data_IF_867328649811
#
_entry.id   IF_867328649811
#
_cell.length_a   1.000
_cell.length_b   1.000
_cell.length_c   1.000
_cell.angle_alpha   90.00
_cell.angle_beta   90.00
_cell.angle_gamma   90.00
#
_symmetry.space_group_name_H-M   'P 1'
#
loop_
_entity.id
_entity.type
_entity.pdbx_description
1 polymer ?
#
# COMPACT_ATOMS: atom_id res chain seq x y z
N UNK A 1 -6.00 25.62 -10.22
CA UNK A 1 -5.89 24.71 -9.26
C UNK A 1 -6.85 23.67 -9.28
N UNK A 2 -8.22 23.58 -9.93
CA UNK A 2 -8.93 22.64 -9.50
C UNK A 2 -8.95 21.38 -9.66
N UNK A 3 -7.65 21.24 -10.41
CA UNK A 3 -7.51 20.07 -11.65
C UNK A 3 -6.41 18.81 -10.98
N UNK A 4 -6.36 18.93 -9.89
CA UNK A 4 -5.33 18.56 -9.36
C UNK A 4 -5.72 16.64 -8.47
N UNK A 5 -7.02 16.87 -8.47
CA UNK A 5 -7.41 15.97 -7.63
C UNK A 5 -8.46 15.27 -8.08
N UNK A 6 -8.79 15.26 -9.61
CA UNK A 6 -9.65 15.44 -10.73
C UNK A 6 -8.81 13.07 -10.83
N UNK A 7 -10.46 12.51 -10.55
CA UNK A 7 -10.47 10.91 -10.72
C UNK A 7 -9.90 10.50 -12.08
N UNK A 8 -8.80 9.61 -12.20
CA UNK A 8 -8.45 9.01 -13.65
C UNK A 8 -9.79 7.67 -14.03
N UNK A 9 -10.28 7.66 -15.03
CA UNK A 9 -11.07 6.58 -15.14
C UNK A 9 -10.12 5.16 -16.05
N UNK A 10 -10.64 4.11 -15.27
CA UNK A 10 -10.17 2.91 -15.40
C UNK A 10 -9.76 2.11 -14.02
N UNK A 11 -9.24 2.95 -12.61
CA UNK A 11 -9.25 2.25 -11.56
C UNK A 11 -10.43 2.10 -10.58
N UNK A 12 -11.31 0.92 -9.69
CA UNK A 12 -12.40 1.57 -8.95
C UNK A 12 -12.39 3.17 -8.53
N UNK A 13 -13.00 4.12 -8.72
CA UNK A 13 -13.49 5.36 -8.81
C UNK A 13 -13.47 5.51 -6.93
N UNK A 14 -14.24 4.62 -6.21
CA UNK A 14 -14.14 4.84 -4.80
C UNK A 14 -12.63 4.59 -4.00
N UNK A 15 -12.18 3.95 -4.68
CA UNK A 15 -10.19 3.52 -3.78
C UNK A 15 -9.73 4.66 -4.74
N UNK A 16 -9.54 5.55 -5.54
CA UNK A 16 -8.90 6.77 -5.54
C UNK A 16 -9.28 8.18 -4.84
N UNK A 17 -11.16 8.38 -4.79
CA UNK A 17 -11.39 9.13 -3.64
C UNK A 17 -10.74 8.70 -2.14
N UNK A 18 -10.83 7.29 -2.15
CA UNK A 18 -10.37 6.94 -0.66
C UNK A 18 -8.63 7.24 -0.62
N UNK A 19 -7.80 7.23 -2.03
CA UNK A 19 -6.27 7.55 -1.48
C UNK A 19 -5.82 8.87 -1.85
N UNK A 20 -7.10 9.46 -2.55
CA UNK A 20 -6.92 10.53 -2.25
C UNK A 20 -6.85 11.64 -1.09
N UNK A 21 -8.05 11.61 -0.14
CA UNK A 21 -8.36 11.88 0.97
C UNK A 21 -7.12 10.93 2.07
N UNK A 22 -6.80 9.74 2.12
CA UNK A 22 -5.71 9.06 2.94
C UNK A 22 -4.28 11.01 2.32
N UNK A 23 -4.35 10.27 1.09
CA UNK A 23 -3.19 11.56 0.79
C UNK A 23 -3.19 13.31 1.19
N UNK A 24 -4.24 13.60 1.21
CA UNK A 24 -4.41 14.78 2.21
C UNK A 24 -3.90 14.53 3.52
N UNK A 25 -4.42 13.56 4.30
CA UNK A 25 -4.22 13.61 5.85
C UNK A 25 -2.66 13.60 5.60
N UNK A 26 -1.75 12.05 5.06
CA UNK A 26 -0.76 12.01 4.84
C UNK A 26 0.24 13.15 4.67
N UNK A 27 -0.24 14.17 3.78
CA UNK A 27 0.39 15.77 3.62
C UNK A 27 0.47 16.60 4.51
N UNK A 28 -0.58 16.03 5.46
CA UNK A 28 -0.60 17.18 6.57
C UNK A 28 -1.83 18.40 6.07
N UNK A 29 -2.19 18.24 5.21
CA UNK A 29 -3.28 19.28 4.72
C UNK A 29 -4.40 19.37 5.17
N UNK A 30 -4.88 17.99 5.91
CA UNK A 30 -5.98 17.90 6.93
C UNK A 30 -5.14 17.19 8.40
N UNK A 31 -5.22 17.84 9.48
CA UNK A 31 -5.04 16.98 10.53
C UNK A 31 -5.86 16.33 11.13
N UNK A 32 -5.35 15.73 12.38
CA UNK A 32 -6.34 14.77 12.97
C UNK A 32 -7.50 16.08 14.11
N UNK A 33 -8.31 15.46 14.03
CA UNK A 33 -9.86 16.29 14.24
C UNK A 33 -9.95 17.63 13.98
N UNK A 34 -9.55 17.81 11.91
CA UNK A 34 -10.20 18.57 10.87
C UNK A 34 -11.39 18.09 10.39
N UNK A 35 -12.26 19.14 10.10
CA UNK A 35 -13.20 18.89 9.22
C UNK A 35 -12.57 18.54 7.75
N UNK A 36 -13.08 17.16 7.16
CA UNK A 36 -13.10 17.06 5.95
C UNK A 36 -13.82 17.93 5.47
N UNK A 37 -13.83 18.30 3.73
CA UNK A 37 -14.64 18.87 3.17
C UNK A 37 -16.29 18.07 2.84
N UNK A 38 -17.10 19.07 2.67
CA UNK A 38 -18.58 18.00 2.85
C UNK A 38 -18.56 16.74 1.53
N UNK A 39 -19.22 15.95 1.32
CA UNK A 39 -19.54 14.92 0.05
C UNK A 39 -19.83 16.10 -0.86
N UNK A 40 -20.94 17.42 -0.81
CA UNK A 40 -20.61 17.82 -2.08
C UNK A 40 -19.40 18.05 -2.67
N UNK A 41 -18.46 19.10 -1.86
CA UNK A 41 -17.58 19.41 -2.28
C UNK A 41 -16.46 18.51 -2.34
N UNK A 42 -16.40 17.46 -2.01
CA UNK A 42 -15.55 16.53 -2.39
C UNK A 42 -16.15 15.48 -3.77
N UNK A 43 -17.58 15.55 -4.36
CA UNK A 43 -17.82 15.39 -5.67
C UNK A 43 -17.69 16.58 -6.68
N UNK A 44 -17.77 17.55 -6.07
CA UNK A 44 -16.94 18.96 -7.10
C UNK A 44 -15.67 18.70 -7.37
N UNK A 45 -14.77 18.69 -6.38
CA UNK A 45 -13.27 18.48 -6.16
C UNK A 45 -12.53 17.44 -7.37
N UNK A 46 -13.19 16.10 -7.11
CA UNK A 46 -12.99 14.99 -7.64
C UNK A 46 -13.66 14.54 -9.00
N UNK A 47 -14.95 15.12 -9.26
CA UNK A 47 -15.62 15.08 -10.69
C UNK A 47 -15.71 13.46 -10.74
N UNK A 48 -16.67 12.73 -9.58
CA UNK A 48 -17.14 11.15 -9.00
C UNK A 48 -18.95 11.70 -8.45
N UNK A 49 -19.45 10.43 -8.91
CA UNK A 49 -21.18 10.22 -7.80
C UNK A 49 -20.58 10.34 -6.75
N UNK A 50 -21.97 11.14 -5.71
CA UNK A 50 -21.84 10.78 -4.75
C UNK A 50 -22.26 9.53 -3.97
N UNK A 51 -22.82 8.49 -5.19
CA UNK A 51 -22.60 6.84 -4.28
C UNK A 51 -21.45 6.62 -4.45
N UNK A 52 -20.37 7.37 -5.22
CA UNK A 52 -18.61 6.85 -5.24
C UNK A 52 -17.90 7.09 -3.82
N UNK A 53 -18.46 8.35 -3.69
CA UNK A 53 -17.73 9.54 -3.00
C UNK A 53 -18.00 8.65 -1.31
N UNK A 54 -19.63 8.82 -1.20
CA UNK A 54 -20.86 7.95 0.07
C UNK A 54 -19.60 6.33 0.63
N UNK A 55 -19.45 5.49 -0.24
CA UNK A 55 -18.63 4.45 -0.50
C UNK A 55 -17.24 4.28 0.17
N UNK A 56 -16.19 5.27 -0.45
CA UNK A 56 -14.98 5.95 -0.22
C UNK A 56 -15.07 6.22 1.30
N UNK A 57 -16.19 7.21 1.70
CA UNK A 57 -16.08 7.72 3.14
C UNK A 57 -16.84 6.76 4.41
N UNK A 58 -17.61 5.75 3.53
CA UNK A 58 -17.50 4.65 4.59
C UNK A 58 -16.28 3.51 5.08
N UNK A 59 -15.71 3.15 4.13
CA UNK A 59 -14.76 2.64 3.71
C UNK A 59 -13.60 3.18 4.93
N UNK A 60 -13.66 4.69 4.92
CA UNK A 60 -12.61 5.51 5.24
C UNK A 60 -13.18 5.25 7.06
N UNK A 61 -14.54 5.03 6.98
CA UNK A 61 -14.85 5.43 8.94
C UNK A 61 -15.00 4.13 9.23
N UNK A 62 -14.95 2.93 8.46
CA UNK A 62 -15.04 1.65 8.86
C UNK A 62 -13.36 1.20 9.70
N UNK A 63 -12.62 1.64 8.49
CA UNK A 63 -11.08 1.71 8.86
C UNK A 63 -10.48 2.54 9.85
N UNK A 64 -11.83 3.18 11.23
CA UNK A 64 -11.44 4.54 12.09
C UNK A 64 -10.57 5.42 11.04
N UNK A 65 -9.98 5.74 10.21
CA UNK A 65 -9.18 6.85 9.15
C UNK A 65 -10.05 7.87 9.76
N UNK A 66 -11.79 8.20 9.74
CA UNK A 66 -12.41 9.11 9.42
C UNK A 66 -13.41 8.80 10.78
N UNK A 67 -13.52 9.85 11.00
CA UNK A 67 -15.23 9.71 12.53
C UNK A 67 -16.15 10.65 11.80
N UNK A 68 -17.51 9.82 11.11
CA UNK A 68 -18.64 10.44 10.71
C UNK A 68 -19.18 10.95 11.73
N UNK A 69 -19.73 12.34 12.00
CA UNK A 69 -20.69 13.23 13.23
C UNK A 69 -22.15 13.42 12.47
N UNK A 70 -23.23 12.31 12.57
CA UNK A 70 -24.37 13.01 11.97
C UNK A 70 -24.71 14.37 12.19
N UNK A 71 -24.81 15.12 10.81
CA UNK A 71 -25.70 16.18 10.54
C UNK A 71 -23.84 17.56 10.91
N UNK A 72 -22.70 16.95 11.34
CA UNK A 72 -21.79 17.87 11.34
C UNK A 72 -20.51 17.46 10.41
N UNK A 73 -20.47 16.39 9.83
CA UNK A 73 -19.91 16.16 8.89
C UNK A 73 -18.60 14.85 8.77
N UNK A 74 -17.44 14.88 8.43
CA UNK A 74 -16.42 13.91 8.55
C UNK A 74 -15.39 14.34 9.18
N UNK A 75 -14.56 14.01 10.20
CA UNK A 75 -13.90 14.46 11.01
C UNK A 75 -12.30 13.55 10.66
N UNK A 76 -11.50 14.11 10.72
CA UNK A 76 -10.17 13.21 10.93
C UNK A 76 -9.71 12.82 12.09
N UNK A 77 -9.65 11.02 12.29
CA UNK A 77 -9.35 10.50 13.47
C UNK A 77 -8.03 9.90 13.73
N UNK A 78 -6.96 10.01 13.09
CA UNK A 78 -5.50 9.58 12.80
C UNK A 78 -4.56 10.61 12.74
N UNK A 79 -3.92 10.32 12.93
CA UNK A 79 -2.19 11.22 12.88
C UNK A 79 -1.81 10.65 11.65
N UNK A 80 -1.23 11.89 10.66
CA UNK A 80 -0.49 11.69 9.92
C UNK A 80 0.18 10.71 9.30
N UNK A 81 1.28 10.40 10.78
CA UNK A 81 2.24 9.09 11.09
C UNK A 81 1.85 7.85 10.76
N UNK A 82 -0.09 7.64 11.29
CA UNK A 82 -0.89 6.75 11.30
C UNK A 82 -1.14 6.17 9.81
N UNK A 83 -1.36 7.14 9.07
CA UNK A 83 -1.19 7.27 7.49
C UNK A 83 -0.88 7.06 6.74
N UNK A 84 0.56 7.73 7.14
CA UNK A 84 1.72 7.45 6.09
C UNK A 84 1.50 5.66 6.15
N UNK A 85 2.20 5.03 5.25
CA UNK A 85 2.60 3.74 4.69
C UNK A 85 3.92 4.30 5.87
N UNK A 86 4.36 3.68 6.74
CA UNK A 86 5.19 3.91 7.85
C UNK A 86 6.55 4.65 7.20
N UNK A 87 6.50 5.97 7.42
CA UNK A 87 7.19 6.25 5.92
C UNK A 87 8.52 5.50 5.78
N UNK A 88 8.21 4.67 5.08
CA UNK A 88 9.35 3.85 4.44
C UNK A 88 10.26 4.82 4.07
N UNK A 89 10.84 5.24 4.57
CA UNK A 89 12.25 6.17 4.54
C UNK A 89 12.86 5.49 3.37
N UNK A 90 12.68 5.91 2.26
CA UNK A 90 12.56 5.07 0.61
C UNK A 90 14.47 4.83 1.33
N UNK A 91 15.03 5.69 1.47
CA UNK A 91 16.63 5.59 2.39
C UNK A 91 16.75 4.42 3.26
N UNK A 92 16.15 4.62 3.82
CA UNK A 92 16.29 3.19 5.08
C UNK A 92 15.88 2.46 4.86
N UNK A 93 14.39 1.96 3.93
CA UNK A 93 14.55 0.58 3.12
C UNK A 93 14.70 -0.11 2.19
N UNK A 94 15.98 1.20 1.13
CA UNK A 94 16.84 0.75 0.39
C UNK A 94 17.95 0.27 0.81
N UNK A 95 18.57 1.03 1.99
CA UNK A 95 20.01 0.90 3.15
C UNK A 95 19.95 -0.78 3.11
N UNK A 96 18.34 -0.98 4.06
CA UNK A 96 18.32 -2.39 5.03
C UNK A 96 18.03 -3.63 3.46
N UNK A 97 17.51 -2.94 2.61
CA UNK A 97 17.30 -3.62 1.33
C UNK A 97 18.88 -4.46 0.86
N UNK A 98 19.65 -3.13 0.69
CA UNK A 98 21.07 -3.62 0.29
C UNK A 98 22.04 -4.24 1.39
N UNK A 99 22.01 -3.91 2.55
CA UNK A 99 22.72 -4.75 3.69
C UNK A 99 21.71 -5.93 3.71
N UNK A 100 20.66 -6.51 3.65
CA UNK A 100 20.11 -7.76 3.59
C UNK A 100 20.88 -8.38 1.93
N UNK A 101 20.54 -7.88 1.20
CA UNK A 101 21.03 -8.63 -0.03
C UNK A 101 22.84 -8.89 -0.13
N UNK A 102 23.67 -7.66 0.85
CA UNK A 102 25.23 -7.91 0.74
C UNK A 102 25.33 -9.72 1.38
N UNK A 103 24.16 -9.59 2.85
CA UNK A 103 24.83 -10.45 3.96
C UNK A 103 23.95 -12.24 3.10
N UNK A 104 23.25 -12.02 2.25
CA UNK A 104 23.16 -12.89 1.22
C UNK A 104 23.96 -13.35 0.32
N UNK A 105 24.34 -12.49 -0.28
CA UNK A 105 25.28 -12.62 -0.97
C UNK A 105 27.02 -13.79 -0.21
N UNK A 106 27.25 -13.14 0.81
CA UNK A 106 28.32 -13.82 1.64
C UNK A 106 27.95 -15.46 2.27
N UNK A 107 26.64 -15.09 2.41
CA UNK A 107 26.06 -16.69 3.07
C UNK A 107 25.54 -17.51 2.52
N UNK A 108 24.50 -17.36 1.33
CA UNK A 108 23.89 -18.24 0.55
C UNK A 108 24.83 -19.46 -0.30
N UNK A 109 26.37 -18.69 -1.03
CA UNK A 109 27.18 -19.52 -1.49
C UNK A 109 27.38 -20.51 -0.78
N UNK A 110 27.88 -20.11 0.82
CA UNK A 110 28.29 -21.27 1.80
C UNK A 110 27.37 -22.03 2.20
N UNK A 111 25.98 -21.73 2.21
CA UNK A 111 24.76 -22.66 2.49
C UNK A 111 24.87 -23.50 1.81
N UNK A 112 24.53 -23.22 0.00
CA UNK A 112 24.60 -23.92 -0.74
C UNK A 112 25.60 -24.73 -0.95
N UNK A 113 26.80 -24.37 -1.00
CA UNK A 113 27.83 -25.47 -0.59
C UNK A 113 27.80 -26.60 -0.04
N UNK A 114 27.53 -26.03 1.56
CA UNK A 114 27.78 -27.22 2.84
C UNK A 114 26.24 -28.07 2.03
N UNK A 115 24.97 -27.68 1.88
CA UNK A 115 23.50 -28.32 1.45
C UNK A 115 24.25 -29.31 0.50
N UNK A 116 24.81 -29.03 -0.38
CA UNK A 116 25.14 -29.45 -1.56
C UNK A 116 26.44 -30.96 -1.10
N UNK A 117 26.59 -30.55 -0.41
CA UNK A 117 27.60 -31.62 0.31
C UNK A 117 27.10 -32.79 1.13
N UNK A 118 25.96 -32.13 1.40
CA UNK A 118 25.36 -33.02 2.80
C UNK A 118 24.03 -33.70 2.73
N UNK A 119 23.40 -32.90 1.42
CA UNK A 119 22.24 -33.61 0.58
C UNK A 119 22.18 -34.82 -0.03
N UNK A 120 21.10 -35.62 0.81
CA UNK A 120 20.58 -37.42 0.13
C UNK A 120 20.06 -37.22 -1.55
N UNK A 121 20.23 -38.33 -1.90
CA UNK A 121 19.80 -38.62 -3.43
C UNK A 121 18.08 -38.29 -3.37
N UNK A 122 17.52 -38.34 -2.62
CA UNK A 122 16.12 -38.19 -1.88
C UNK A 122 15.70 -36.62 -2.39
N UNK A 123 16.20 -36.02 -1.20
CA UNK A 123 16.09 -34.35 -1.60
C UNK A 123 16.70 -33.54 -2.54
N UNK A 124 17.56 -34.02 -2.89
CA UNK A 124 18.27 -33.20 -4.58
C UNK A 124 16.81 -33.51 -5.46
N UNK A 125 16.35 -35.25 -5.57
CA UNK A 125 15.67 -35.13 -6.61
C UNK A 125 14.32 -34.43 -6.06
N UNK A 126 13.67 -33.95 -4.99
CA UNK A 126 12.72 -33.28 -4.26
C UNK A 126 12.87 -31.63 -4.57
N UNK A 127 13.98 -31.54 -4.68
CA UNK A 127 14.56 -30.18 -4.85
C UNK A 127 14.33 -29.95 -6.80
N UNK A 128 14.70 -30.76 -7.33
CA UNK A 128 14.60 -30.75 -8.72
C UNK A 128 13.12 -30.79 -9.36
N UNK A 129 11.90 -31.22 -8.65
CA UNK A 129 11.02 -31.39 -8.63
C UNK A 129 10.14 -29.87 -8.54
N UNK A 130 10.54 -29.28 -7.08
CA UNK A 130 10.15 -28.09 -6.76
C UNK A 130 10.47 -27.11 -7.57
N UNK A 131 11.74 -26.97 -8.22
CA UNK A 131 12.38 -26.42 -9.06
C UNK A 131 11.24 -25.84 -10.38
N UNK A 132 10.98 -26.87 -10.90
CA UNK A 132 10.57 -27.33 -12.27
C UNK A 132 9.18 -26.96 -12.44
N UNK A 133 8.62 -26.68 -10.40
CA UNK A 133 6.94 -26.43 -10.69
C UNK A 133 7.00 -25.12 -10.14
N UNK A 134 8.31 -24.39 -9.65
CA UNK A 134 8.60 -23.09 -9.32
C UNK A 134 8.82 -21.88 -10.47
N UNK A 135 9.12 -22.63 -11.52
CA UNK A 135 10.12 -21.64 -12.97
C UNK A 135 8.37 -22.04 -13.75
N UNK A 136 7.53 -21.11 -13.79
CA UNK A 136 6.93 -21.51 -15.42
C UNK A 136 7.57 -20.84 -16.52
N UNK A 137 7.96 -21.95 -17.17
CA UNK A 137 8.91 -21.58 -18.49
C UNK A 137 8.03 -21.22 -19.20
N UNK A 138 7.64 -19.92 -19.30
CA UNK A 138 6.84 -19.40 -20.36
C UNK A 138 7.75 -19.38 -21.52
N UNK A 139 7.44 -19.47 -22.11
CA UNK A 139 8.62 -19.92 -23.87
C UNK A 139 8.60 -18.35 -24.58
N UNK A 140 9.95 -17.47 -24.68
CA UNK A 140 10.15 -16.83 -25.71
C UNK A 140 9.96 -17.13 -26.56
#
# INVERSE_FOLDING_TARGET
>A
MANQYRVKTGVKLYTQVLEQVKSMIAQGVYKKGDLLPSEKELIEMMGVSRITVRKALQILSEAGVIETRKGKGSFVAVDASELAPASMDLKKYCESFVQATQARLLLEPAIARQAAQTATPEELEQLRKNVHTALPVDHF
#
